data_IF_865395086118
#
_entry.id   IF_865395086118
#
_cell.length_a   1.000
_cell.length_b   1.000
_cell.length_c   1.000
_cell.angle_alpha   90.00
_cell.angle_beta   90.00
_cell.angle_gamma   90.00
#
_symmetry.space_group_name_H-M   'P 1'
#
loop_
_entity.id
_entity.type
_entity.pdbx_description
1 polymer ?
#
# COMPACT_ATOMS: atom_id res chain seq x y z
N UNK A 1 -10.16 16.57 9.22
CA UNK A 1 -8.96 15.47 9.19
C UNK A 1 -9.17 14.74 8.19
N UNK A 2 -8.20 14.63 7.37
CA UNK A 2 -8.93 13.87 6.48
C UNK A 2 -8.34 12.10 6.72
N UNK A 3 -8.57 11.38 6.17
CA UNK A 3 -8.40 9.64 6.38
C UNK A 3 -7.93 8.99 4.80
N UNK A 4 -7.27 7.94 5.39
CA UNK A 4 -6.61 7.37 4.00
C UNK A 4 -6.57 5.55 4.08
N UNK A 5 -6.63 5.30 3.75
CA UNK A 5 -7.16 3.26 3.80
C UNK A 5 -5.83 3.08 3.23
N UNK A 6 -4.93 2.06 3.88
CA UNK A 6 -3.86 1.76 3.36
C UNK A 6 -3.83 0.22 3.16
N UNK A 7 -3.57 -0.70 1.75
CA UNK A 7 -3.74 -1.71 1.32
C UNK A 7 -1.84 -2.09 1.36
N UNK A 8 -1.96 -2.84 1.66
CA UNK A 8 -0.73 -3.48 1.87
C UNK A 8 -0.21 -5.15 1.80
N UNK A 9 0.57 -5.70 1.08
CA UNK A 9 1.05 -7.00 0.97
C UNK A 9 2.65 -7.15 0.81
N UNK A 10 2.83 -8.41 1.31
CA UNK A 10 4.26 -8.73 1.42
C UNK A 10 4.57 -9.55 -0.14
N UNK A 11 5.55 -9.30 -0.76
CA UNK A 11 5.64 -10.09 -1.95
C UNK A 11 6.74 -11.31 -1.73
N UNK A 12 6.46 -12.36 -1.46
CA UNK A 12 7.58 -13.54 -1.16
C UNK A 12 8.79 -13.83 -2.11
N UNK A 13 9.81 -12.90 -2.23
CA UNK A 13 11.06 -13.25 -2.86
C UNK A 13 12.32 -13.31 -2.12
N UNK A 14 12.85 -14.29 -2.64
CA UNK A 14 14.34 -14.22 -2.08
C UNK A 14 14.89 -14.55 -1.15
N UNK A 15 16.22 -15.20 -0.54
CA UNK A 15 16.88 -15.55 0.76
C UNK A 15 17.45 -14.31 1.43
N UNK A 16 17.15 -12.88 1.07
CA UNK A 16 17.96 -12.11 1.30
C UNK A 16 16.31 -10.33 1.45
N UNK A 17 15.65 -10.22 2.34
CA UNK A 17 14.97 -9.48 2.10
C UNK A 17 13.68 -9.12 2.39
N UNK A 18 12.41 -8.54 2.49
CA UNK A 18 10.69 -8.78 2.28
C UNK A 18 10.56 -7.27 1.76
N UNK A 19 9.98 -7.66 0.28
CA UNK A 19 9.74 -6.98 -0.34
C UNK A 19 8.02 -6.39 -0.01
N UNK A 20 7.43 -5.11 0.07
CA UNK A 20 6.51 -5.15 0.84
C UNK A 20 5.69 -3.72 -0.46
N UNK A 21 4.80 -4.08 -0.90
CA UNK A 21 3.76 -3.21 -1.97
C UNK A 21 3.11 -2.21 -1.02
N UNK A 22 2.55 -1.10 -1.38
CA UNK A 22 1.68 -0.52 -0.52
C UNK A 22 0.47 0.28 -2.01
N UNK A 23 -0.51 0.31 -1.96
CA UNK A 23 -1.46 1.14 -2.10
C UNK A 23 -2.28 2.01 -1.15
N UNK A 24 -2.38 3.57 -1.28
CA UNK A 24 -2.81 4.44 -0.18
C UNK A 24 -4.36 5.15 -1.06
N UNK A 25 -5.21 5.25 -0.51
CA UNK A 25 -6.57 5.45 -0.77
C UNK A 25 -7.18 6.61 -0.23
N UNK A 26 -8.10 7.51 -0.55
CA UNK A 26 -8.55 8.53 0.11
C UNK A 26 -10.03 7.43 0.49
N UNK A 27 -10.28 7.76 2.17
CA UNK A 27 -11.18 6.72 2.46
C UNK A 27 -12.78 7.56 1.97
N UNK A 28 -12.97 8.22 2.02
CA UNK A 28 -13.92 8.83 1.91
C UNK A 28 -14.46 8.69 0.04
N UNK A 29 -14.46 8.82 -0.85
CA UNK A 29 -14.04 8.18 -2.19
C UNK A 29 -13.64 7.02 -2.69
N UNK A 30 -12.49 6.56 -2.11
CA UNK A 30 -12.01 4.85 -2.36
C UNK A 30 -11.03 5.28 -3.90
N UNK A 31 -10.97 6.69 -4.14
CA UNK A 31 -9.50 7.42 -4.94
C UNK A 31 -8.02 6.64 -4.74
N UNK A 32 -7.96 6.24 -5.32
CA UNK A 32 -6.19 5.42 -5.19
C UNK A 32 -5.35 6.77 -5.39
N UNK A 33 -4.84 7.20 -4.60
CA UNK A 33 -3.35 9.01 -4.30
C UNK A 33 -2.64 8.58 -4.40
N UNK A 34 -1.72 6.94 -4.07
CA UNK A 34 -0.51 6.60 -3.77
C UNK A 34 -0.09 5.42 -4.11
N UNK A 35 0.88 4.79 -4.91
CA UNK A 35 1.46 3.76 -4.76
C UNK A 35 3.05 3.18 -4.32
N UNK A 36 3.29 2.37 -3.95
CA UNK A 36 4.75 2.15 -3.22
C UNK A 36 5.55 0.71 -3.09
N UNK A 37 6.62 0.13 -3.98
CA UNK A 37 6.77 -0.87 -4.29
C UNK A 37 8.56 -0.70 -3.67
#
# INVERSE_FOLDING_TARGET
ADVVEIETWCQGEGRIGTRRDFVLKDFATDEVIGRAT
#
